data_IF_301725081093
#
_entry.id   IF_301725081093
#
_cell.length_a   1.000
_cell.length_b   1.000
_cell.length_c   1.000
_cell.angle_alpha   90.00
_cell.angle_beta   90.00
_cell.angle_gamma   90.00
#
_symmetry.space_group_name_H-M   'P 1'
#
loop_
_entity.id
_entity.type
_entity.pdbx_description
1 polymer ?
#
# COMPACT_ATOMS: atom_id res chain seq x y z
N UNK A 1 -25.41 5.38 10.10
CA UNK A 1 -24.68 5.32 11.26
C UNK A 1 -23.24 4.79 10.86
N UNK A 2 -22.64 5.37 10.06
CA UNK A 2 -20.81 5.54 10.54
C UNK A 2 -20.30 6.78 10.86
N UNK A 3 -20.40 6.69 11.98
CA UNK A 3 -19.62 7.99 13.22
C UNK A 3 -18.19 7.68 13.23
N UNK A 4 -17.21 8.77 12.98
CA UNK A 4 -16.51 8.74 13.61
C UNK A 4 -14.71 8.16 12.92
N UNK A 5 -14.33 8.74 11.65
CA UNK A 5 -13.02 8.99 11.78
C UNK A 5 -12.69 10.94 10.98
N UNK A 6 -12.72 11.34 12.08
CA UNK A 6 -12.47 12.89 11.52
C UNK A 6 -10.85 12.96 12.03
N UNK A 7 -10.39 13.71 10.41
CA UNK A 7 -8.93 14.17 10.77
C UNK A 7 -7.95 13.02 10.85
N UNK A 8 -7.66 11.84 10.15
CA UNK A 8 -6.35 11.58 9.74
C UNK A 8 -5.69 11.62 8.27
N UNK A 9 -4.85 12.73 8.16
CA UNK A 9 -4.23 12.59 7.05
C UNK A 9 -3.60 11.99 6.26
N UNK A 10 -3.24 11.82 5.13
CA UNK A 10 -2.69 10.74 4.32
C UNK A 10 -1.79 9.49 5.33
N UNK A 11 -1.78 8.44 4.90
CA UNK A 11 -0.59 7.91 6.53
C UNK A 11 0.49 7.59 5.42
N UNK A 12 1.78 8.19 6.04
CA UNK A 12 2.56 7.84 4.69
C UNK A 12 3.68 6.59 5.18
N UNK A 13 3.95 5.86 4.51
CA UNK A 13 4.35 4.95 4.75
C UNK A 13 6.24 4.46 4.09
N UNK A 14 7.19 3.99 4.28
CA UNK A 14 8.58 4.23 4.17
C UNK A 14 8.94 2.70 4.05
N UNK A 15 8.64 1.76 2.81
CA UNK A 15 8.48 0.30 2.66
C UNK A 15 9.97 0.03 2.74
N UNK A 16 11.09 0.59 2.68
CA UNK A 16 12.39 0.13 3.30
C UNK A 16 12.49 -0.29 4.96
N UNK A 17 11.30 0.15 5.48
CA UNK A 17 11.89 -0.60 6.59
C UNK A 17 11.41 -1.81 6.92
N UNK A 18 12.28 -2.57 8.29
CA UNK A 18 11.60 -3.70 8.91
C UNK A 18 12.62 -5.14 7.44
N UNK A 19 11.56 -6.15 7.13
CA UNK A 19 11.92 -7.14 5.96
C UNK A 19 12.18 -6.75 4.47
N UNK A 20 11.90 -4.86 4.20
CA UNK A 20 12.36 -4.88 2.87
C UNK A 20 11.51 -5.50 1.93
N UNK A 21 10.25 -6.29 2.45
CA UNK A 21 9.68 -7.04 1.46
C UNK A 21 7.93 -6.60 1.60
N UNK A 22 7.39 -7.71 0.83
CA UNK A 22 5.90 -7.49 0.69
C UNK A 22 5.03 -7.37 1.50
N UNK A 23 5.55 -8.11 3.02
CA UNK A 23 4.85 -7.65 4.23
C UNK A 23 4.23 -6.36 4.74
N UNK A 24 5.06 -5.30 4.54
CA UNK A 24 4.80 -3.81 5.00
C UNK A 24 3.66 -3.69 4.16
N UNK A 25 3.84 -3.60 2.54
CA UNK A 25 2.96 -3.43 1.88
C UNK A 25 1.74 -4.13 2.23
N UNK A 26 1.50 -5.30 1.97
CA UNK A 26 0.07 -6.17 2.29
C UNK A 26 -0.23 -5.71 3.44
N UNK A 27 0.43 -5.65 4.55
CA UNK A 27 -0.41 -5.07 6.24
C UNK A 27 -0.73 -3.57 5.90
N UNK A 28 -0.06 -2.75 4.91
CA UNK A 28 -0.91 -1.57 5.10
C UNK A 28 -1.73 -1.51 4.09
N UNK A 29 -1.80 -2.20 3.06
CA UNK A 29 -3.42 -2.25 2.14
C UNK A 29 -4.53 -2.86 3.24
N UNK A 30 -3.80 -4.06 3.66
CA UNK A 30 -4.83 -4.65 4.76
C UNK A 30 -5.32 -3.28 5.54
N UNK A 31 -4.91 -2.46 6.29
CA UNK A 31 -5.19 -1.91 7.51
C UNK A 31 -5.61 -0.50 6.76
N UNK A 32 -5.55 -0.15 5.74
CA UNK A 32 -6.24 1.57 4.73
C UNK A 32 -7.89 0.24 4.36
N UNK A 33 -7.51 -0.20 3.93
CA UNK A 33 -9.17 -1.03 3.55
C UNK A 33 -9.98 -1.32 4.82
N UNK A 34 -9.02 -1.70 5.66
CA UNK A 34 -10.61 -1.57 7.36
C UNK A 34 -10.53 -0.56 7.68
N UNK A 35 -9.71 0.14 7.90
CA UNK A 35 -9.56 1.67 8.73
C UNK A 35 -10.68 2.92 7.87
N UNK A 36 -10.68 2.66 6.58
CA UNK A 36 -11.11 3.54 5.37
C UNK A 36 -10.57 4.90 5.42
N UNK A 37 -8.78 4.57 5.58
CA UNK A 37 -7.87 5.73 5.41
C UNK A 37 -6.88 5.52 4.51
N UNK A 38 -6.80 7.06 3.65
CA UNK A 38 -5.73 6.42 2.40
C UNK A 38 -4.21 6.45 3.12
N UNK A 39 -4.18 5.76 2.34
CA UNK A 39 -1.94 5.97 2.88
C UNK A 39 -1.42 6.34 1.12
N UNK A 40 -0.02 6.38 1.74
CA UNK A 40 0.66 6.68 0.36
C UNK A 40 2.36 5.43 1.07
N UNK A 41 2.48 4.53 0.39
CA UNK A 41 4.27 3.83 0.50
C UNK A 41 4.79 4.65 -0.65
N UNK A 42 6.16 5.09 0.09
CA UNK A 42 7.40 5.05 -0.69
C UNK A 42 8.27 4.22 -0.68
N UNK A 43 9.56 3.74 -1.46
CA UNK A 43 10.61 2.70 -1.53
C UNK A 43 10.56 1.26 -1.42
N UNK A 44 9.14 1.03 -2.10
CA UNK A 44 8.94 -0.33 -1.72
C UNK A 44 9.73 -1.40 -1.91
N UNK A 45 10.27 -2.02 -1.47
CA UNK A 45 11.11 -3.44 -1.38
C UNK A 45 12.68 -2.66 -1.94
N UNK A 46 12.77 -1.69 -1.18
CA UNK A 46 14.27 -0.87 -2.06
C UNK A 46 15.62 -1.47 -1.12
N UNK A 47 15.67 -2.48 -0.24
CA UNK A 47 16.54 -3.49 0.35
C UNK A 47 16.51 -3.97 -0.36
N UNK A 48 15.75 -4.73 -1.60
CA UNK A 48 15.41 -6.10 -2.37
C UNK A 48 16.63 -6.21 -3.49
N UNK A 49 17.29 -6.94 -4.45
CA UNK A 49 18.09 -7.01 -5.39
C UNK A 49 17.17 -6.48 -6.60
N UNK A 50 15.94 -6.62 -6.30
CA UNK A 50 15.11 -6.24 -7.51
C UNK A 50 14.02 -5.56 -6.66
N UNK A 51 14.25 -3.98 -6.65
CA UNK A 51 12.84 -3.60 -5.64
C UNK A 51 11.55 -3.27 -6.68
N UNK A 52 10.70 -2.46 -5.98
CA UNK A 52 8.99 -2.26 -6.14
C UNK A 52 8.67 -3.66 -6.15
N UNK A 53 7.18 -3.15 -6.55
CA UNK A 53 6.33 -3.92 -6.68
C UNK A 53 6.54 -5.32 -7.64
N UNK A 54 6.18 -6.16 -7.24
CA UNK A 54 6.19 -7.48 -8.36
C UNK A 54 4.95 -7.79 -8.97
N UNK A 55 4.35 -9.19 -9.30
CA UNK A 55 2.95 -9.65 -10.28
C UNK A 55 2.34 -9.98 -8.84
N UNK A 56 2.77 -10.61 -7.66
CA UNK A 56 1.94 -11.08 -6.64
C UNK A 56 2.48 -10.27 -5.69
N UNK A 57 2.19 -8.53 -5.70
CA UNK A 57 2.32 -7.30 -4.93
C UNK A 57 1.15 -6.93 -5.67
N UNK A 58 1.05 -6.50 -6.80
CA UNK A 58 0.25 -6.26 -7.87
C UNK A 58 -1.41 -6.72 -7.99
N UNK A 59 -1.17 -8.39 -7.75
CA UNK A 59 -2.35 -8.73 -7.41
C UNK A 59 -3.04 -8.43 -6.32
N UNK A 60 -2.32 -8.10 -5.18
CA UNK A 60 -3.17 -7.82 -3.69
C UNK A 60 -3.39 -6.27 -4.02
N UNK A 61 -2.78 -5.45 -4.75
CA UNK A 61 -2.94 -4.14 -4.58
C UNK A 61 -4.20 -4.11 -5.60
N UNK A 62 -4.57 -4.82 -6.93
CA UNK A 62 -5.39 -5.30 -8.07
C UNK A 62 -6.53 -5.63 -6.38
N UNK A 63 -6.61 -6.40 -6.05
CA UNK A 63 -7.39 -7.28 -5.53
C UNK A 63 -8.21 -6.14 -4.47
N UNK A 64 -7.27 -5.49 -3.62
CA UNK A 64 -7.70 -4.72 -2.33
C UNK A 64 -8.72 -3.15 -3.35
N UNK A 65 -7.91 -2.92 -4.34
CA UNK A 65 -8.76 -1.74 -5.17
C UNK A 65 -10.04 -1.89 -5.57
N UNK A 66 -10.38 -3.63 -6.12
CA UNK A 66 -11.41 -3.90 -6.20
C UNK A 66 -12.38 -3.90 -5.30
N UNK A 67 -11.95 -4.53 -4.24
CA UNK A 67 -12.73 -4.82 -2.89
C UNK A 67 -13.13 -3.47 -2.27
N UNK A 68 -12.43 -2.92 -2.23
CA UNK A 68 -12.61 -1.06 -1.27
C UNK A 68 -13.17 -0.21 -2.02
N UNK A 69 -12.98 -0.38 -3.64
CA UNK A 69 -13.65 0.63 -4.46
C UNK A 69 -12.58 1.86 -4.42
N UNK A 70 -11.13 1.67 -3.97
CA UNK A 70 -10.08 2.78 -3.71
C UNK A 70 -9.76 3.23 -5.11
N UNK A 71 -9.28 4.31 -5.33
CA UNK A 71 -8.93 4.96 -6.61
C UNK A 71 -7.19 4.81 -6.37
N UNK A 72 -6.17 4.12 -6.98
CA UNK A 72 -4.76 3.55 -6.77
C UNK A 72 -4.51 4.21 -8.09
N UNK A 73 -2.75 5.01 -7.54
CA UNK A 73 -1.71 5.49 -8.27
C UNK A 73 -0.33 4.50 -7.81
N UNK A 74 0.54 3.93 -9.42
CA UNK A 74 1.58 3.47 -9.10
C UNK A 74 1.51 2.23 -8.77
N UNK A 75 0.07 1.66 -9.17
CA UNK A 75 0.29 0.08 -9.61
C UNK A 75 0.56 -0.34 -10.84
N UNK A 76 1.84 -0.64 -10.75
CA UNK A 76 2.75 -1.47 -11.56
C UNK A 76 3.72 -2.17 -11.09
N UNK A 77 4.03 -2.97 -12.14
CA UNK A 77 5.45 -3.97 -11.59
C UNK A 77 6.78 -3.05 -11.60
N UNK A 78 7.68 -3.14 -10.63
CA UNK A 78 8.66 -2.50 -10.69
C UNK A 78 8.20 -0.93 -9.77
N UNK A 79 7.11 -0.56 -9.96
CA UNK A 79 6.97 0.67 -8.89
C UNK A 79 7.15 0.68 -7.57
N UNK A 80 8.02 1.66 -6.98
CA UNK A 80 8.47 1.88 -5.82
C UNK A 80 7.66 2.78 -4.64
N UNK A 81 5.95 3.38 -5.39
CA UNK A 81 5.33 4.14 -4.82
C UNK A 81 4.17 3.92 -5.02
N UNK A 82 3.57 3.56 -4.00
CA UNK A 82 1.55 3.28 -4.36
C UNK A 82 1.28 4.27 -3.66
N UNK A 83 0.10 4.70 -4.02
CA UNK A 83 -1.03 5.83 -3.14
C UNK A 83 -2.59 5.49 -3.33
#
# INVERSE_FOLDING_TARGET
MREGVSDAGDVEIDGSRGEGGGQILRTSLALSMITGRPMRIRRIRAGRAKPGLRRQHLACVNAAARLSGATVRGAEVGSQALE
#
